data_IF_904309614548
#
_entry.id   IF_904309614548
#
_cell.length_a   1.000
_cell.length_b   1.000
_cell.length_c   1.000
_cell.angle_alpha   90.00
_cell.angle_beta   90.00
_cell.angle_gamma   90.00
#
_symmetry.space_group_name_H-M   'P 1'
#
loop_
_entity.id
_entity.type
_entity.pdbx_description
1 polymer ?
2 water ?
#
# COMPACT_ATOMS: atom_id res chain seq x y z
N UNK A 3 1.82 14.52 -16.13
CA UNK A 3 1.95 16.01 -16.15
C UNK A 3 1.68 16.54 -14.75
N UNK A 4 0.64 17.37 -14.62
CA UNK A 4 0.10 17.72 -13.31
C UNK A 4 -1.03 16.72 -13.04
N UNK A 5 -1.44 16.02 -14.09
CA UNK A 5 -2.48 14.99 -14.00
C UNK A 5 -2.08 13.89 -13.05
N UNK A 6 -0.77 13.75 -12.83
CA UNK A 6 -0.26 12.71 -11.96
C UNK A 6 0.17 13.21 -10.57
N UNK A 7 0.11 14.53 -10.36
CA UNK A 7 0.37 15.09 -9.04
C UNK A 7 -0.87 14.98 -8.19
N UNK A 8 -2.03 15.04 -8.87
CA UNK A 8 -3.33 14.86 -8.24
C UNK A 8 -3.51 13.43 -7.75
N UNK A 9 -3.18 12.48 -8.61
CA UNK A 9 -3.24 11.05 -8.30
C UNK A 9 -2.33 10.73 -7.09
N UNK A 10 -1.13 11.31 -7.07
CA UNK A 10 -0.18 11.16 -5.96
C UNK A 10 -0.71 11.81 -4.66
N UNK A 11 -1.29 13.00 -4.80
CA UNK A 11 -1.89 13.74 -3.68
C UNK A 11 -3.05 12.93 -3.10
N UNK A 12 -3.95 12.47 -3.97
CA UNK A 12 -5.11 11.67 -3.59
C UNK A 12 -4.72 10.37 -2.87
N UNK A 13 -3.56 9.82 -3.25
CA UNK A 13 -3.03 8.59 -2.65
C UNK A 13 -2.53 8.84 -1.23
N UNK A 14 -1.67 9.85 -1.06
CA UNK A 14 -1.13 10.23 0.24
C UNK A 14 -2.25 10.60 1.20
N UNK A 15 -3.28 11.25 0.66
CA UNK A 15 -4.48 11.56 1.41
C UNK A 15 -5.24 10.29 1.70
N UNK A 16 -5.52 9.50 0.66
CA UNK A 16 -6.17 8.21 0.84
C UNK A 16 -5.45 7.39 1.93
N UNK A 17 -4.10 7.38 1.86
CA UNK A 17 -3.23 6.66 2.80
C UNK A 17 -3.58 6.88 4.29
N UNK A 18 -3.53 8.14 4.71
CA UNK A 18 -3.77 8.53 6.10
C UNK A 18 -5.19 8.16 6.54
N UNK A 19 -6.18 8.44 5.70
CA UNK A 19 -7.56 8.11 6.00
C UNK A 19 -7.68 6.61 6.19
N UNK A 20 -7.12 5.84 5.25
CA UNK A 20 -7.17 4.39 5.32
C UNK A 20 -6.50 3.90 6.57
N UNK A 21 -5.36 4.51 6.91
CA UNK A 21 -4.64 4.19 8.15
C UNK A 21 -5.53 4.45 9.35
N UNK A 22 -6.15 5.63 9.37
CA UNK A 22 -7.01 6.04 10.47
C UNK A 22 -8.23 5.14 10.72
N UNK A 23 -8.85 4.64 9.64
CA UNK A 23 -9.94 3.67 9.78
C UNK A 23 -9.50 2.34 10.37
N UNK A 24 -8.32 1.88 9.94
CA UNK A 24 -7.74 0.64 10.43
C UNK A 24 -7.27 0.79 11.88
N UNK A 25 -6.47 1.84 12.13
CA UNK A 25 -5.91 2.12 13.46
C UNK A 25 -6.93 2.13 14.61
N UNK A 26 -8.10 2.72 14.38
CA UNK A 26 -9.15 2.75 15.39
C UNK A 26 -9.71 1.37 15.71
N UNK A 27 -9.54 0.43 14.77
CA UNK A 27 -9.97 -0.93 14.99
C UNK A 27 -8.93 -1.62 15.88
N UNK A 28 -7.76 -1.93 15.31
CA UNK A 28 -6.69 -2.62 16.06
C UNK A 28 -5.47 -1.75 16.38
N UNK A 29 -5.38 -1.36 17.66
CA UNK A 29 -4.32 -0.49 18.16
C UNK A 29 -3.07 -1.27 18.58
N UNK A 30 -3.12 -2.60 18.48
CA UNK A 30 -2.04 -3.45 18.98
C UNK A 30 -1.37 -4.38 17.97
N UNK A 31 -1.77 -4.28 16.71
CA UNK A 31 -1.20 -5.12 15.66
C UNK A 31 -0.54 -4.26 14.59
N UNK A 32 0.25 -4.88 13.73
CA UNK A 32 0.88 -4.17 12.62
C UNK A 32 -0.15 -3.76 11.58
N UNK A 33 -0.03 -2.53 11.10
CA UNK A 33 -0.89 -2.04 10.02
C UNK A 33 0.03 -1.77 8.86
N UNK A 34 -0.18 -2.50 7.76
CA UNK A 34 0.65 -2.34 6.57
C UNK A 34 -0.19 -2.60 5.34
N UNK A 35 -0.10 -1.71 4.37
CA UNK A 35 -0.88 -1.79 3.14
C UNK A 35 -0.21 -1.01 2.02
N UNK A 36 -0.61 -1.26 0.78
CA UNK A 36 -0.11 -0.49 -0.34
C UNK A 36 -1.22 0.41 -0.87
N UNK A 37 -1.18 1.70 -0.48
CA UNK A 37 -2.20 2.65 -0.91
C UNK A 37 -2.22 2.85 -2.43
N UNK A 38 -1.08 2.70 -3.07
CA UNK A 38 -0.97 2.78 -4.52
C UNK A 38 -1.66 1.58 -5.19
N UNK A 39 -1.41 0.38 -4.66
CA UNK A 39 -2.03 -0.82 -5.20
C UNK A 39 -3.54 -0.76 -5.03
N UNK A 40 -3.98 -0.39 -3.83
CA UNK A 40 -5.42 -0.31 -3.48
C UNK A 40 -6.13 0.73 -4.34
N UNK A 41 -5.58 1.94 -4.37
CA UNK A 41 -6.17 3.04 -5.08
C UNK A 41 -6.20 2.78 -6.59
N UNK A 42 -5.07 2.34 -7.14
CA UNK A 42 -4.96 2.05 -8.57
C UNK A 42 -5.92 0.97 -9.04
N UNK A 43 -6.28 0.05 -8.12
CA UNK A 43 -7.20 -1.05 -8.42
C UNK A 43 -8.66 -0.65 -8.32
N UNK A 44 -8.98 0.23 -7.38
CA UNK A 44 -10.36 0.73 -7.23
C UNK A 44 -10.67 1.65 -8.39
N UNK A 45 -9.60 2.21 -8.97
CA UNK A 45 -9.71 3.08 -10.13
C UNK A 45 -10.31 2.31 -11.27
N UNK A 46 -9.95 1.03 -11.37
CA UNK A 46 -10.53 0.12 -12.37
C UNK A 46 -12.05 0.04 -12.24
N UNK A 47 -12.52 -0.04 -11.00
CA UNK A 47 -13.95 -0.15 -10.72
C UNK A 47 -14.66 1.21 -10.76
N UNK A 48 -13.94 2.26 -10.36
CA UNK A 48 -14.45 3.65 -10.45
C UNK A 48 -14.69 4.02 -11.89
N UNK A 49 -13.79 3.54 -12.76
CA UNK A 49 -13.90 3.71 -14.20
C UNK A 49 -15.23 3.17 -14.74
N UNK A 50 -15.75 2.12 -14.10
CA UNK A 50 -16.99 1.47 -14.51
C UNK A 50 -18.24 1.96 -13.77
N UNK A 51 -18.06 2.83 -12.77
CA UNK A 51 -19.16 3.31 -11.94
C UNK A 51 -19.88 4.57 -12.46
N UNK A 52 -21.18 4.64 -12.19
CA UNK A 52 -22.03 5.77 -12.55
C UNK A 52 -22.70 6.35 -11.30
N UNK A 53 -23.21 7.58 -11.42
CA UNK A 53 -23.96 8.24 -10.32
C UNK A 53 -23.25 8.32 -8.99
N UNK A 54 -24.00 8.12 -7.89
CA UNK A 54 -23.41 8.20 -6.55
C UNK A 54 -22.54 6.98 -6.19
N UNK A 55 -22.66 5.88 -6.94
CA UNK A 55 -21.75 4.75 -6.77
C UNK A 55 -20.35 5.25 -7.10
N UNK A 56 -20.24 5.93 -8.25
CA UNK A 56 -19.00 6.53 -8.72
C UNK A 56 -18.51 7.68 -7.86
N UNK A 57 -19.45 8.45 -7.30
CA UNK A 57 -19.15 9.63 -6.51
C UNK A 57 -18.54 9.27 -5.17
N UNK A 58 -19.14 8.28 -4.50
CA UNK A 58 -18.65 7.83 -3.20
C UNK A 58 -17.23 7.32 -3.31
N UNK A 59 -16.89 6.70 -4.43
CA UNK A 59 -15.54 6.18 -4.65
C UNK A 59 -14.56 7.34 -4.82
N UNK A 60 -14.85 8.22 -5.78
CA UNK A 60 -14.05 9.42 -6.03
C UNK A 60 -13.81 10.26 -4.78
N UNK A 61 -14.78 10.26 -3.86
CA UNK A 61 -14.68 11.03 -2.64
C UNK A 61 -13.77 10.40 -1.59
N UNK A 62 -13.95 9.10 -1.32
CA UNK A 62 -13.05 8.42 -0.35
C UNK A 62 -11.62 8.24 -0.90
N UNK A 63 -11.52 7.93 -2.18
CA UNK A 63 -10.24 7.78 -2.87
C UNK A 63 -9.54 9.13 -3.11
N UNK A 64 -10.30 10.21 -2.92
CA UNK A 64 -9.83 11.58 -3.07
C UNK A 64 -9.67 12.03 -4.52
N UNK A 65 -10.35 11.35 -5.46
CA UNK A 65 -10.32 11.75 -6.87
C UNK A 65 -10.99 13.12 -7.07
N UNK A 66 -12.00 13.41 -6.26
CA UNK A 66 -12.67 14.72 -6.23
C UNK A 66 -13.03 15.07 -4.78
N UNK A 67 -13.31 16.32 -4.49
CA UNK A 67 -13.74 16.73 -3.15
C UNK A 67 -15.25 16.60 -3.04
N UNK A 68 -15.96 17.21 -4.01
CA UNK A 68 -17.41 17.17 -4.06
C UNK A 68 -17.90 16.25 -5.19
N UNK A 96 -12.11 12.70 -12.51
CA UNK A 96 -12.49 11.76 -13.56
C UNK A 96 -11.36 11.55 -14.56
N UNK A 97 -11.43 12.25 -15.69
CA UNK A 97 -10.42 12.15 -16.76
C UNK A 97 -9.02 12.41 -16.25
N UNK A 98 -8.86 13.47 -15.46
CA UNK A 98 -7.58 13.88 -14.93
C UNK A 98 -6.92 12.78 -14.10
N UNK A 99 -7.75 12.05 -13.36
CA UNK A 99 -7.34 10.94 -12.49
C UNK A 99 -6.86 9.71 -13.24
N UNK A 100 -7.64 9.27 -14.23
CA UNK A 100 -7.27 8.11 -15.06
C UNK A 100 -6.03 8.41 -15.88
N UNK A 101 -5.89 9.67 -16.29
CA UNK A 101 -4.73 10.14 -17.06
C UNK A 101 -3.44 10.11 -16.26
N UNK A 102 -3.50 10.59 -15.03
CA UNK A 102 -2.37 10.59 -14.11
C UNK A 102 -1.97 9.20 -13.65
N UNK A 103 -2.97 8.36 -13.41
CA UNK A 103 -2.73 6.95 -13.08
C UNK A 103 -1.96 6.22 -14.18
N UNK A 104 -2.39 6.42 -15.42
CA UNK A 104 -1.73 5.81 -16.58
C UNK A 104 -0.25 6.16 -16.61
N UNK A 105 0.03 7.46 -16.46
CA UNK A 105 1.39 7.99 -16.50
C UNK A 105 2.23 7.66 -15.24
N UNK A 106 1.58 7.20 -14.17
CA UNK A 106 2.31 6.77 -12.97
C UNK A 106 2.58 5.29 -13.12
N UNK A 107 1.62 4.58 -13.71
CA UNK A 107 1.77 3.18 -14.03
C UNK A 107 2.87 3.05 -15.10
N UNK A 108 2.84 3.93 -16.10
CA UNK A 108 3.88 3.98 -17.13
C UNK A 108 5.27 4.24 -16.54
N UNK A 109 5.34 5.18 -15.59
CA UNK A 109 6.62 5.53 -14.95
C UNK A 109 7.16 4.42 -14.06
N UNK A 110 6.28 3.76 -13.31
CA UNK A 110 6.69 2.72 -12.37
C UNK A 110 7.12 1.44 -13.03
N UNK A 111 6.68 1.26 -14.28
CA UNK A 111 7.00 0.06 -15.04
C UNK A 111 8.06 0.27 -16.13
N UNK A 112 8.82 1.37 -16.03
CA UNK A 112 9.94 1.59 -16.97
C UNK A 112 10.87 0.37 -16.93
N UNK A 113 11.71 0.19 -17.96
CA UNK A 113 12.57 -0.98 -17.95
C UNK A 113 13.86 -0.77 -17.13
N UNK A 114 14.39 0.45 -17.18
CA UNK A 114 15.65 0.81 -16.51
C UNK A 114 15.48 1.18 -15.03
N UNK A 115 14.28 0.97 -14.50
CA UNK A 115 14.00 1.20 -13.09
C UNK A 115 14.83 0.30 -12.21
N UNK A 116 15.36 0.88 -11.13
CA UNK A 116 16.09 0.13 -10.14
C UNK A 116 15.13 -0.15 -9.00
N UNK A 117 14.16 -1.00 -9.31
CA UNK A 117 13.13 -1.42 -8.36
C UNK A 117 12.04 -2.13 -9.13
N UNK A 118 11.39 -3.08 -8.48
CA UNK A 118 10.32 -3.82 -9.10
C UNK A 118 9.05 -3.74 -8.28
N UNK A 119 7.95 -3.41 -8.98
CA UNK A 119 6.61 -3.41 -8.42
C UNK A 119 5.85 -4.49 -9.16
N UNK A 120 5.86 -5.70 -8.61
CA UNK A 120 5.13 -6.83 -9.21
C UNK A 120 3.69 -6.71 -8.74
N UNK A 121 2.90 -5.95 -9.50
CA UNK A 121 1.54 -5.60 -9.11
C UNK A 121 0.51 -6.52 -9.81
N UNK A 122 -0.53 -6.92 -9.08
CA UNK A 122 -1.57 -7.81 -9.62
C UNK A 122 -3.01 -7.24 -9.50
N UNK A 123 -3.25 -6.09 -10.12
CA UNK A 123 -4.58 -5.48 -10.09
C UNK A 123 -5.45 -5.97 -11.26
N UNK A 124 -6.62 -6.52 -10.91
CA UNK A 124 -7.57 -6.99 -11.91
C UNK A 124 -8.94 -7.13 -11.31
N UNK A 125 -9.96 -6.91 -12.13
CA UNK A 125 -11.33 -7.21 -11.71
C UNK A 125 -11.86 -8.45 -12.42
N UNK A 126 -12.38 -9.38 -11.63
CA UNK A 126 -12.96 -10.62 -12.17
C UNK A 126 -14.48 -10.55 -12.12
N UNK A 127 -15.11 -10.58 -13.29
CA UNK A 127 -16.56 -10.48 -13.40
C UNK A 127 -17.18 -11.83 -13.84
N UNK A 128 -18.42 -12.07 -13.42
CA UNK A 128 -19.20 -13.26 -13.81
C UNK A 128 -19.37 -13.38 -15.32
N UNK A 129 -19.20 -14.59 -15.83
CA UNK A 129 -19.26 -14.87 -17.27
C UNK A 129 -20.55 -14.41 -17.99
N UNK A 130 -21.67 -14.35 -17.27
CA UNK A 130 -22.98 -14.00 -17.89
C UNK A 130 -23.27 -12.50 -18.01
N UNK A 131 -22.36 -11.67 -17.52
CA UNK A 131 -22.50 -10.22 -17.65
C UNK A 131 -21.95 -9.75 -18.99
N UNK A 132 -22.74 -8.95 -19.69
CA UNK A 132 -22.31 -8.38 -20.96
C UNK A 132 -21.49 -7.11 -20.69
N UNK A 133 -20.18 -7.23 -20.86
CA UNK A 133 -19.28 -6.10 -20.67
C UNK A 133 -19.36 -5.16 -21.87
N UNK A 134 -19.15 -3.87 -21.65
CA UNK A 134 -19.17 -2.87 -22.71
C UNK A 134 -17.80 -2.69 -23.36
N UNK A 135 -17.78 -2.67 -24.71
CA UNK A 135 -16.53 -2.56 -25.47
C UNK A 135 -15.72 -1.31 -25.10
N UNK A 136 -16.42 -0.19 -24.98
CA UNK A 136 -15.80 1.09 -24.63
C UNK A 136 -15.02 0.99 -23.33
N UNK A 137 -15.61 0.31 -22.34
CA UNK A 137 -14.93 0.13 -21.07
C UNK A 137 -13.70 -0.73 -21.27
N UNK A 138 -13.81 -1.73 -22.14
CA UNK A 138 -12.69 -2.62 -22.43
C UNK A 138 -11.49 -1.89 -23.06
N UNK A 139 -11.76 -0.87 -23.90
CA UNK A 139 -10.69 -0.11 -24.56
C UNK A 139 -10.19 1.07 -23.74
N UNK A 140 -11.04 1.58 -22.85
CA UNK A 140 -10.65 2.63 -21.90
C UNK A 140 -9.82 2.03 -20.76
N UNK A 141 -10.20 0.84 -20.31
CA UNK A 141 -9.49 0.13 -19.27
C UNK A 141 -8.10 -0.30 -19.77
N UNK A 142 -8.03 -0.72 -21.02
CA UNK A 142 -6.77 -1.16 -21.63
C UNK A 142 -5.79 0.02 -21.80
N UNK A 143 -6.33 1.19 -22.12
CA UNK A 143 -5.52 2.39 -22.33
C UNK A 143 -4.86 2.92 -21.05
N UNK A 144 -5.65 3.25 -20.04
CA UNK A 144 -5.12 3.87 -18.83
C UNK A 144 -4.46 2.89 -17.86
N UNK A 145 -4.84 1.61 -17.93
CA UNK A 145 -4.35 0.69 -16.91
C UNK A 145 -3.63 -0.55 -17.43
N UNK A 146 -3.62 -0.75 -18.74
CA UNK A 146 -3.07 -1.97 -19.32
C UNK A 146 -3.63 -3.19 -18.52
N UNK A 147 -4.89 -3.06 -18.11
CA UNK A 147 -5.62 -4.11 -17.39
C UNK A 147 -7.04 -4.17 -17.94
N UNK A 148 -7.60 -5.37 -18.00
CA UNK A 148 -8.96 -5.57 -18.52
C UNK A 148 -9.74 -6.63 -17.72
N UNK A 149 -11.08 -6.45 -17.61
CA UNK A 149 -11.92 -7.36 -16.83
C UNK A 149 -11.99 -8.76 -17.42
N UNK A 150 -11.77 -9.76 -16.57
CA UNK A 150 -11.80 -11.17 -16.97
C UNK A 150 -13.14 -11.83 -16.63
N UNK A 151 -13.63 -12.67 -17.54
CA UNK A 151 -14.89 -13.36 -17.35
C UNK A 151 -14.69 -14.80 -16.91
N UNK A 152 -15.03 -15.07 -15.66
CA UNK A 152 -14.98 -16.42 -15.11
C UNK A 152 -16.39 -16.86 -14.75
N UNK A 153 -16.64 -18.17 -14.82
CA UNK A 153 -17.93 -18.71 -14.42
C UNK A 153 -17.99 -18.84 -12.88
N UNK A 154 -18.45 -17.79 -12.22
CA UNK A 154 -18.64 -17.83 -10.77
C UNK A 154 -19.85 -18.71 -10.45
N UNK A 155 -20.92 -18.50 -11.21
CA UNK A 155 -22.22 -19.16 -11.02
C UNK A 155 -22.21 -20.66 -10.77
N UNK A 156 -21.58 -21.43 -11.66
CA UNK A 156 -21.58 -22.90 -11.52
C UNK A 156 -20.19 -23.50 -11.30
N UNK A 157 -19.16 -22.64 -11.22
CA UNK A 157 -17.78 -23.11 -10.95
C UNK A 157 -16.95 -22.09 -10.14
N UNK A 158 -17.39 -21.75 -8.91
CA UNK A 158 -16.66 -20.76 -8.11
C UNK A 158 -15.20 -21.16 -7.83
N UNK A 159 -14.95 -22.44 -7.51
CA UNK A 159 -13.59 -22.94 -7.22
C UNK A 159 -12.63 -22.94 -8.41
N UNK A 160 -13.13 -23.26 -9.60
CA UNK A 160 -12.32 -23.22 -10.81
C UNK A 160 -11.94 -21.77 -11.12
N UNK A 161 -12.86 -20.84 -10.80
CA UNK A 161 -12.63 -19.41 -10.93
C UNK A 161 -11.62 -18.94 -9.88
N UNK A 162 -11.81 -19.42 -8.64
CA UNK A 162 -10.93 -19.07 -7.52
C UNK A 162 -9.49 -19.46 -7.78
N UNK A 163 -9.27 -20.74 -8.08
CA UNK A 163 -7.95 -21.28 -8.38
C UNK A 163 -7.31 -20.55 -9.57
N UNK A 164 -8.13 -20.24 -10.57
CA UNK A 164 -7.68 -19.50 -11.75
C UNK A 164 -7.18 -18.09 -11.37
N UNK A 165 -7.92 -17.41 -10.50
CA UNK A 165 -7.54 -16.08 -10.02
C UNK A 165 -6.28 -16.14 -9.14
N UNK A 166 -6.26 -17.04 -8.16
CA UNK A 166 -5.10 -17.21 -7.26
C UNK A 166 -3.82 -17.57 -8.01
N UNK A 167 -3.97 -18.24 -9.15
CA UNK A 167 -2.85 -18.63 -10.03
C UNK A 167 -2.28 -17.42 -10.78
N UNK A 168 -3.17 -16.55 -11.26
CA UNK A 168 -2.76 -15.33 -11.96
C UNK A 168 -2.07 -14.38 -10.99
N UNK A 169 -2.70 -14.17 -9.83
CA UNK A 169 -2.16 -13.31 -8.75
C UNK A 169 -0.80 -13.81 -8.28
N UNK A 170 -0.60 -15.12 -8.34
CA UNK A 170 0.67 -15.71 -7.92
C UNK A 170 1.75 -15.56 -8.99
N UNK A 171 1.36 -15.68 -10.27
CA UNK A 171 2.32 -15.54 -11.38
C UNK A 171 2.70 -14.09 -11.67
N UNK A 172 1.85 -13.15 -11.24
CA UNK A 172 2.12 -11.73 -11.40
C UNK A 172 3.00 -11.20 -10.27
N UNK A 173 2.89 -11.80 -9.08
CA UNK A 173 3.68 -11.41 -7.91
C UNK A 173 4.92 -12.30 -7.70
N UNK A 174 5.50 -12.79 -8.79
CA UNK A 174 6.64 -13.71 -8.74
C UNK A 174 6.50 -14.82 -7.69
N UNK A 175 5.36 -15.51 -7.73
CA UNK A 175 5.06 -16.61 -6.80
C UNK A 175 4.94 -16.21 -5.33
N UNK A 176 5.29 -14.96 -5.01
CA UNK A 176 5.30 -14.51 -3.62
C UNK A 176 3.93 -14.44 -2.91
N UNK A 177 2.85 -14.42 -3.70
CA UNK A 177 1.50 -14.35 -3.16
C UNK A 177 0.58 -15.36 -3.82
N UNK A 178 0.46 -16.54 -3.20
CA UNK A 178 -0.48 -17.57 -3.64
C UNK A 178 -1.72 -17.46 -2.74
N UNK A 179 -2.78 -18.19 -3.09
CA UNK A 179 -4.01 -18.28 -2.28
C UNK A 179 -4.56 -16.94 -1.77
N UNK A 180 -4.53 -15.91 -2.61
CA UNK A 180 -5.03 -14.58 -2.28
C UNK A 180 -6.49 -14.67 -1.82
N UNK A 181 -7.30 -15.37 -2.60
CA UNK A 181 -8.71 -15.60 -2.27
C UNK A 181 -8.84 -16.93 -1.57
N UNK A 182 -9.55 -16.95 -0.45
CA UNK A 182 -9.79 -18.22 0.27
C UNK A 182 -11.09 -18.85 -0.26
N UNK A 183 -11.37 -20.08 0.20
CA UNK A 183 -12.57 -20.81 -0.23
C UNK A 183 -13.86 -20.06 0.10
N UNK A 184 -13.84 -19.33 1.21
CA UNK A 184 -15.01 -18.58 1.67
C UNK A 184 -15.21 -17.25 0.91
N UNK A 185 -14.24 -16.89 0.07
CA UNK A 185 -14.32 -15.65 -0.71
C UNK A 185 -15.01 -15.79 -2.09
N UNK A 186 -15.22 -17.02 -2.57
CA UNK A 186 -15.83 -17.27 -3.89
C UNK A 186 -16.99 -18.27 -3.80
N UNK A 187 -18.19 -17.76 -4.02
CA UNK A 187 -19.40 -18.57 -3.99
C UNK A 187 -20.17 -18.44 -5.30
N UNK A 188 -21.25 -19.22 -5.45
CA UNK A 188 -22.10 -19.13 -6.63
C UNK A 188 -22.69 -17.73 -6.73
N UNK A 189 -22.82 -17.07 -5.58
CA UNK A 189 -23.31 -15.70 -5.51
C UNK A 189 -22.37 -14.73 -6.20
N UNK A 190 -21.09 -14.78 -5.82
CA UNK A 190 -20.06 -13.86 -6.32
C UNK A 190 -20.30 -13.35 -7.74
N UNK A 191 -20.25 -12.04 -7.90
CA UNK A 191 -20.44 -11.40 -9.20
C UNK A 191 -19.17 -10.68 -9.63
N UNK A 192 -18.56 -9.95 -8.71
CA UNK A 192 -17.33 -9.22 -9.02
C UNK A 192 -16.28 -9.28 -7.91
N UNK A 193 -15.05 -9.61 -8.31
CA UNK A 193 -13.92 -9.62 -7.41
C UNK A 193 -12.87 -8.65 -7.92
N UNK A 194 -12.57 -7.65 -7.09
CA UNK A 194 -11.48 -6.75 -7.35
C UNK A 194 -10.27 -7.23 -6.53
N UNK A 195 -9.39 -7.98 -7.18
CA UNK A 195 -8.15 -8.41 -6.55
C UNK A 195 -7.11 -7.33 -6.76
N UNK A 196 -6.30 -7.12 -5.74
CA UNK A 196 -5.22 -6.18 -5.81
C UNK A 196 -4.10 -6.62 -4.88
N UNK A 197 -3.08 -7.26 -5.46
CA UNK A 197 -1.90 -7.68 -4.70
C UNK A 197 -0.67 -6.92 -5.21
N UNK A 198 0.43 -7.01 -4.47
CA UNK A 198 1.67 -6.35 -4.89
C UNK A 198 2.91 -6.92 -4.19
N UNK A 199 3.92 -7.26 -4.97
CA UNK A 199 5.21 -7.74 -4.45
C UNK A 199 6.31 -6.73 -4.74
N UNK A 200 7.06 -6.36 -3.70
CA UNK A 200 8.08 -5.32 -3.84
C UNK A 200 9.54 -5.87 -3.89
N UNK A 201 10.25 -5.52 -4.96
CA UNK A 201 11.66 -5.85 -5.10
C UNK A 201 12.47 -4.57 -5.29
N UNK A 202 13.43 -4.34 -4.39
CA UNK A 202 14.32 -3.19 -4.49
C UNK A 202 15.58 -3.36 -3.66
N UNK A 203 16.64 -2.69 -4.08
CA UNK A 203 17.92 -2.77 -3.38
C UNK A 203 18.28 -1.42 -2.73
N UNK A 204 18.88 -1.49 -1.54
CA UNK A 204 19.34 -0.30 -0.83
C UNK A 204 20.45 0.44 -1.57
N UNK A 205 20.50 1.77 -1.41
CA UNK A 205 21.58 2.60 -1.97
C UNK A 205 22.86 2.22 -1.24
N UNK A 206 22.76 2.21 0.09
CA UNK A 206 23.83 1.73 0.94
C UNK A 206 23.17 0.57 1.67
N UNK A 207 23.70 -0.63 1.48
CA UNK A 207 23.09 -1.80 2.10
C UNK A 207 23.85 -2.26 3.34
N UNK A 208 23.14 -2.94 4.24
CA UNK A 208 23.72 -3.39 5.49
C UNK A 208 24.68 -4.55 5.26
N UNK A 209 25.53 -4.80 6.25
CA UNK A 209 26.52 -5.86 6.13
C UNK A 209 26.05 -7.08 6.91
N UNK A 210 25.92 -8.19 6.21
CA UNK A 210 25.43 -9.43 6.80
C UNK A 210 26.07 -9.74 8.14
N UNK A 211 27.40 -9.57 8.20
CA UNK A 211 28.17 -9.89 9.40
C UNK A 211 27.79 -9.02 10.62
N UNK A 212 27.23 -7.84 10.39
CA UNK A 212 26.88 -6.93 11.48
C UNK A 212 25.44 -7.05 12.01
N UNK A 213 24.65 -7.92 11.37
CA UNK A 213 23.30 -8.19 11.86
C UNK A 213 23.40 -9.15 13.04
N UNK A 214 22.74 -8.80 14.15
CA UNK A 214 22.74 -9.61 15.38
C UNK A 214 21.40 -9.53 16.09
N UNK A 215 21.14 -10.48 17.00
CA UNK A 215 19.88 -10.52 17.75
C UNK A 215 19.83 -9.47 18.86
N UNK A 216 18.78 -8.67 18.87
CA UNK A 216 18.62 -7.56 19.82
C UNK A 216 17.16 -7.36 20.21
N UNK A 217 16.92 -6.87 21.44
CA UNK A 217 15.55 -6.62 21.88
C UNK A 217 14.86 -5.42 21.18
N UNK A 218 13.64 -5.66 20.72
CA UNK A 218 12.78 -4.62 20.14
C UNK A 218 11.65 -4.40 21.15
N UNK A 219 11.55 -3.18 21.65
CA UNK A 219 10.58 -2.83 22.68
C UNK A 219 9.16 -2.62 22.14
N UNK A 220 8.26 -3.56 22.45
CA UNK A 220 6.84 -3.43 22.11
C UNK A 220 6.22 -2.34 22.99
N UNK A 221 6.28 -2.56 24.30
CA UNK A 221 5.80 -1.59 25.27
C UNK A 221 7.02 -1.05 25.98
N UNK A 222 6.81 -0.32 27.07
CA UNK A 222 7.92 0.07 27.94
C UNK A 222 8.36 -1.13 28.75
N UNK A 223 7.37 -1.94 29.15
CA UNK A 223 7.56 -3.09 30.02
C UNK A 223 8.00 -4.35 29.26
N UNK A 224 7.33 -4.61 28.15
CA UNK A 224 7.57 -5.80 27.34
C UNK A 224 8.43 -5.53 26.11
N UNK A 225 9.28 -6.50 25.75
CA UNK A 225 10.11 -6.42 24.55
C UNK A 225 10.18 -7.79 23.86
N UNK A 226 10.80 -7.83 22.68
CA UNK A 226 10.90 -9.05 21.90
C UNK A 226 12.15 -9.03 21.04
N UNK A 227 12.88 -10.16 20.96
CA UNK A 227 14.07 -10.16 20.13
C UNK A 227 13.71 -10.17 18.66
N UNK A 228 14.62 -9.64 17.86
CA UNK A 228 14.49 -9.55 16.40
C UNK A 228 15.92 -9.56 15.86
N UNK A 229 16.13 -10.01 14.63
CA UNK A 229 17.42 -9.80 13.99
C UNK A 229 17.50 -8.30 13.69
N UNK A 230 18.46 -7.64 14.34
CA UNK A 230 18.65 -6.20 14.22
C UNK A 230 19.84 -5.93 13.30
N UNK A 231 19.58 -5.28 12.17
CA UNK A 231 20.64 -4.92 11.22
C UNK A 231 21.32 -3.64 11.68
N UNK A 232 22.55 -3.42 11.24
CA UNK A 232 23.27 -2.21 11.62
C UNK A 232 24.33 -1.74 10.61
N UNK A 233 24.48 -0.42 10.54
CA UNK A 233 25.51 0.24 9.73
C UNK A 233 25.79 1.66 10.26
N UNK A 234 27.01 2.13 10.05
CA UNK A 234 27.34 3.51 10.33
C UNK A 234 27.47 4.19 8.98
N UNK A 235 26.54 5.09 8.68
CA UNK A 235 26.55 5.79 7.40
C UNK A 235 25.72 7.08 7.46
N UNK A 236 25.84 7.90 6.41
CA UNK A 236 25.14 9.20 6.29
C UNK A 236 23.77 9.12 5.61
N UNK A 237 22.76 9.72 6.22
CA UNK A 237 21.41 9.76 5.63
C UNK A 237 20.71 11.10 5.88
N UNK A 238 19.69 11.43 5.04
CA UNK A 238 18.85 12.60 5.30
C UNK A 238 18.03 12.37 6.58
N UNK A 239 18.17 13.27 7.54
CA UNK A 239 17.49 13.13 8.83
C UNK A 239 16.86 14.45 9.25
N UNK A 240 15.60 14.38 9.66
CA UNK A 240 14.87 15.53 10.19
C UNK A 240 14.66 15.36 11.70
N UNK A 241 15.01 16.39 12.47
CA UNK A 241 14.91 16.36 13.93
C UNK A 241 13.74 17.23 14.39
N UNK A 242 12.54 16.65 14.45
CA UNK A 242 11.33 17.36 14.85
C UNK A 242 11.17 17.37 16.39
N UNK A 243 11.85 18.32 17.04
CA UNK A 243 11.84 18.45 18.50
C UNK A 243 10.47 18.82 19.09
N UNK A 244 9.77 19.74 18.43
CA UNK A 244 8.46 20.20 18.87
C UNK A 244 7.41 19.08 18.91
N UNK A 245 7.59 18.07 18.06
CA UNK A 245 6.63 16.99 17.91
C UNK A 245 7.12 15.66 18.48
N UNK A 246 8.30 15.70 19.10
CA UNK A 246 8.90 14.54 19.77
C UNK A 246 9.16 13.29 18.91
N UNK A 247 9.91 13.46 17.82
CA UNK A 247 10.36 12.36 16.94
C UNK A 247 11.53 12.78 16.02
N UNK A 248 12.09 11.79 15.33
CA UNK A 248 13.15 12.00 14.34
C UNK A 248 12.83 11.14 13.12
N UNK A 249 13.16 11.63 11.93
CA UNK A 249 12.84 10.87 10.72
C UNK A 249 14.05 10.68 9.84
N UNK A 250 14.16 9.49 9.25
CA UNK A 250 15.28 9.18 8.37
C UNK A 250 14.81 8.84 6.96
N UNK A 251 15.64 9.15 5.97
CA UNK A 251 15.38 8.74 4.61
C UNK A 251 16.40 7.68 4.21
N UNK A 252 15.91 6.51 3.83
CA UNK A 252 16.79 5.43 3.42
C UNK A 252 16.54 5.12 1.92
N UNK A 253 17.32 5.76 1.02
CA UNK A 253 17.12 5.56 -0.42
C UNK A 253 17.44 4.17 -0.90
N UNK A 254 16.65 3.72 -1.87
CA UNK A 254 16.95 2.52 -2.61
C UNK A 254 17.88 2.96 -3.73
N UNK A 255 18.24 2.08 -4.67
CA UNK A 255 19.24 2.45 -5.69
C UNK A 255 18.92 3.63 -6.62
N UNK A 256 19.89 4.53 -6.73
CA UNK A 256 19.75 5.81 -7.43
C UNK A 256 18.74 6.76 -6.76
N UNK A 257 18.25 6.35 -5.59
CA UNK A 257 17.28 7.13 -4.82
C UNK A 257 15.98 7.37 -5.61
N UNK A 258 15.63 6.41 -6.46
CA UNK A 258 14.37 6.50 -7.23
C UNK A 258 13.22 6.26 -6.28
N UNK A 259 13.44 5.35 -5.34
CA UNK A 259 12.51 5.04 -4.28
C UNK A 259 13.24 5.23 -2.94
N UNK A 260 12.48 5.56 -1.90
CA UNK A 260 13.04 5.69 -0.56
C UNK A 260 12.04 5.19 0.47
N UNK A 261 12.57 4.76 1.61
CA UNK A 261 11.73 4.41 2.75
C UNK A 261 11.98 5.40 3.87
N UNK A 262 10.94 6.09 4.30
CA UNK A 262 11.06 7.02 5.40
C UNK A 262 10.60 6.32 6.66
N UNK A 263 11.32 6.54 7.76
CA UNK A 263 10.98 5.95 9.06
C UNK A 263 10.83 7.05 10.11
N UNK A 264 9.65 7.13 10.72
CA UNK A 264 9.40 8.13 11.76
C UNK A 264 9.44 7.49 13.14
N UNK A 265 10.52 7.76 13.88
CA UNK A 265 10.69 7.24 15.24
C UNK A 265 10.36 8.26 16.32
N UNK A 266 9.36 7.94 17.16
CA UNK A 266 9.16 8.76 18.36
C UNK A 266 10.46 8.81 19.15
N UNK A 267 10.85 10.01 19.58
CA UNK A 267 12.09 10.16 20.35
C UNK A 267 12.29 9.02 21.35
N UNK A 268 11.19 8.45 21.83
CA UNK A 268 11.22 7.29 22.71
C UNK A 268 9.78 6.84 22.99
N UNK A 269 9.65 5.75 23.73
CA UNK A 269 8.34 5.27 24.20
C UNK A 269 7.89 6.13 25.39
N UNK A 270 7.01 7.08 25.11
CA UNK A 270 6.45 7.95 26.15
C UNK A 270 4.93 7.73 26.20
N UNK A 271 4.53 6.46 26.05
CA UNK A 271 3.12 6.07 25.97
C UNK A 271 2.78 4.82 26.79
N UNK A 272 1.49 4.67 27.04
CA UNK A 272 0.97 3.51 27.76
C UNK A 272 1.04 2.26 26.91
N UNK A 273 1.35 2.45 25.63
CA UNK A 273 1.49 1.32 24.71
C UNK A 273 2.73 1.36 23.78
N UNK A 274 2.56 1.87 22.56
CA UNK A 274 3.61 1.79 21.54
C UNK A 274 4.59 2.97 21.49
N UNK A 275 4.11 4.16 21.84
CA UNK A 275 4.95 5.37 21.76
C UNK A 275 4.58 6.22 20.57
N UNK A 276 3.71 5.68 19.72
CA UNK A 276 3.25 6.35 18.50
C UNK A 276 1.90 7.05 18.71
N UNK A 277 1.34 6.91 19.91
CA UNK A 277 0.02 7.49 20.19
C UNK A 277 -0.08 8.99 19.87
N UNK A 278 1.04 9.69 19.91
CA UNK A 278 1.07 11.13 19.60
C UNK A 278 1.14 11.39 18.09
N UNK A 279 1.92 10.58 17.39
CA UNK A 279 2.13 10.73 15.95
C UNK A 279 0.88 10.40 15.17
N UNK A 280 0.16 9.39 15.63
CA UNK A 280 -1.08 8.93 15.02
C UNK A 280 -2.20 9.90 15.31
N UNK A 281 -2.19 10.46 16.52
CA UNK A 281 -3.18 11.44 16.95
C UNK A 281 -2.95 12.80 16.28
N UNK A 282 -1.89 12.88 15.48
CA UNK A 282 -1.56 14.12 14.76
C UNK A 282 -1.19 13.86 13.30
N UNK A 283 -1.41 12.62 12.85
CA UNK A 283 -1.06 12.22 11.49
C UNK A 283 -1.84 13.03 10.47
N UNK A 284 -1.13 13.44 9.43
CA UNK A 284 -1.66 14.30 8.37
C UNK A 284 -0.81 14.05 7.13
N UNK A 285 -1.38 14.22 5.93
CA UNK A 285 -0.59 14.06 4.71
C UNK A 285 0.19 15.32 4.34
N UNK A 286 -0.40 16.48 4.63
CA UNK A 286 0.25 17.76 4.41
C UNK A 286 1.53 17.78 5.22
N UNK A 287 1.45 17.35 6.49
CA UNK A 287 2.59 17.26 7.38
C UNK A 287 3.61 16.23 6.91
N UNK A 288 3.10 15.04 6.57
CA UNK A 288 3.89 13.89 6.15
C UNK A 288 4.84 14.25 5.03
N UNK A 289 4.27 14.82 3.98
CA UNK A 289 5.04 15.26 2.82
C UNK A 289 5.90 16.47 3.13
N UNK A 290 5.46 17.32 4.06
CA UNK A 290 6.23 18.49 4.47
C UNK A 290 7.54 18.05 5.11
N UNK A 291 7.47 17.05 5.97
CA UNK A 291 8.68 16.53 6.61
C UNK A 291 9.56 15.77 5.61
N UNK A 292 8.92 15.04 4.70
CA UNK A 292 9.62 14.23 3.69
C UNK A 292 10.60 15.06 2.84
N UNK A 293 10.21 16.29 2.53
CA UNK A 293 11.04 17.16 1.69
C UNK A 293 11.43 18.44 2.42
N UNK A 294 11.37 18.38 3.76
CA UNK A 294 11.72 19.52 4.59
C UNK A 294 13.16 19.93 4.36
N UNK A 295 13.38 21.19 4.02
CA UNK A 295 14.72 21.72 3.86
C UNK A 295 15.45 21.62 5.20
N UNK A 296 14.68 21.34 6.26
CA UNK A 296 15.18 21.17 7.61
C UNK A 296 15.69 19.73 7.80
N UNK A 297 15.54 18.92 6.75
CA UNK A 297 16.08 17.57 6.73
C UNK A 297 17.45 17.72 6.11
N UNK A 298 18.45 17.12 6.75
CA UNK A 298 19.83 17.32 6.35
C UNK A 298 20.66 16.03 6.45
N UNK A 299 21.69 15.91 5.62
CA UNK A 299 22.60 14.77 5.66
C UNK A 299 23.19 14.64 7.05
N UNK A 300 23.24 13.40 7.57
CA UNK A 300 23.74 13.17 8.91
C UNK A 300 24.35 11.78 9.00
N UNK A 301 25.49 11.69 9.68
CA UNK A 301 26.13 10.42 9.94
C UNK A 301 25.30 9.73 11.03
N UNK A 302 24.80 8.55 10.69
CA UNK A 302 23.86 7.86 11.55
C UNK A 302 24.37 6.49 12.01
N UNK A 303 24.25 6.24 13.31
CA UNK A 303 24.50 4.93 13.89
C UNK A 303 23.13 4.26 13.81
N UNK A 304 22.89 3.55 12.70
CA UNK A 304 21.56 3.03 12.36
C UNK A 304 21.28 1.57 12.71
N UNK A 305 20.25 1.35 13.52
CA UNK A 305 19.79 0.00 13.86
C UNK A 305 18.38 -0.20 13.32
N UNK A 306 18.25 -1.02 12.29
CA UNK A 306 16.97 -1.26 11.63
C UNK A 306 16.63 -2.76 11.62
N UNK A 307 15.55 -3.16 12.33
CA UNK A 307 15.16 -4.56 12.43
C UNK A 307 14.73 -5.19 11.10
N UNK A 308 15.12 -6.44 10.89
CA UNK A 308 14.63 -7.23 9.77
C UNK A 308 13.17 -7.55 10.05
N UNK A 309 12.35 -7.50 9.00
CA UNK A 309 10.94 -7.89 9.08
C UNK A 309 10.36 -8.11 7.68
N UNK A 310 9.48 -9.10 7.56
CA UNK A 310 8.78 -9.35 6.32
C UNK A 310 7.30 -9.25 6.60
N UNK A 311 6.66 -8.25 6.00
CA UNK A 311 5.24 -8.01 6.15
C UNK A 311 4.50 -8.50 4.92
N UNK A 312 3.49 -9.32 5.16
CA UNK A 312 2.67 -9.85 4.08
C UNK A 312 1.19 -9.70 4.39
N UNK A 313 0.84 -8.56 4.98
CA UNK A 313 -0.53 -8.23 5.34
C UNK A 313 -1.53 -8.43 4.17
N UNK A 314 -2.64 -9.08 4.48
CA UNK A 314 -3.71 -9.35 3.50
C UNK A 314 -5.02 -8.79 4.05
N UNK A 315 -5.62 -7.85 3.34
CA UNK A 315 -6.83 -7.21 3.84
C UNK A 315 -8.08 -7.32 2.95
N UNK A 316 -9.14 -7.91 3.51
CA UNK A 316 -10.45 -7.89 2.86
C UNK A 316 -11.03 -6.50 3.18
N UNK A 317 -11.05 -5.66 2.15
CA UNK A 317 -11.35 -4.23 2.29
C UNK A 317 -12.81 -3.79 2.29
N UNK A 318 -13.75 -4.72 2.09
CA UNK A 318 -15.16 -4.37 1.99
C UNK A 318 -15.66 -3.43 3.08
N UNK A 319 -15.89 -3.98 4.26
CA UNK A 319 -16.39 -3.20 5.41
C UNK A 319 -15.57 -1.97 5.72
N UNK A 320 -14.26 -2.08 5.55
CA UNK A 320 -13.35 -0.96 5.78
C UNK A 320 -13.67 0.19 4.83
N UNK A 321 -13.94 -0.13 3.57
CA UNK A 321 -14.31 0.86 2.56
C UNK A 321 -15.70 1.46 2.77
N UNK A 322 -16.65 0.62 3.21
CA UNK A 322 -18.01 1.06 3.48
C UNK A 322 -18.01 2.00 4.69
N UNK A 323 -17.03 1.81 5.58
CA UNK A 323 -16.87 2.67 6.73
C UNK A 323 -16.27 4.00 6.34
N UNK A 324 -15.42 3.97 5.33
CA UNK A 324 -14.81 5.18 4.80
C UNK A 324 -15.76 6.01 3.92
N UNK A 325 -16.94 5.46 3.61
CA UNK A 325 -17.95 6.21 2.86
C UNK A 325 -18.41 5.58 1.57
N UNK A 326 -17.77 4.47 1.17
CA UNK A 326 -18.11 3.78 -0.06
C UNK A 326 -19.19 2.70 0.17
N UNK A 327 -20.45 3.13 0.07
CA UNK A 327 -21.63 2.33 0.42
C UNK A 327 -22.26 1.60 -0.77
N UNK A 328 -22.74 2.39 -1.73
CA UNK A 328 -23.54 1.93 -2.88
C UNK A 328 -22.87 0.89 -3.79
N UNK A 329 -21.56 1.02 -4.02
CA UNK A 329 -20.82 0.06 -4.84
C UNK A 329 -20.97 -1.40 -4.37
N UNK A 330 -21.27 -1.58 -3.08
CA UNK A 330 -21.39 -2.90 -2.46
C UNK A 330 -22.84 -3.35 -2.22
N UNK A 331 -23.80 -2.57 -2.71
CA UNK A 331 -25.22 -2.89 -2.53
C UNK A 331 -25.86 -3.34 -3.85
N UNK A 332 -27.13 -3.77 -3.77
CA UNK A 332 -27.90 -4.15 -4.95
C UNK A 332 -28.21 -2.90 -5.78
N UNK A 333 -27.98 -1.73 -5.17
CA UNK A 333 -28.18 -0.45 -5.84
C UNK A 333 -26.95 0.10 -6.58
N UNK A 334 -25.85 -0.68 -6.59
CA UNK A 334 -24.63 -0.33 -7.31
C UNK A 334 -24.91 0.02 -8.77
N UNK A 335 -24.12 0.94 -9.30
CA UNK A 335 -24.29 1.32 -10.69
C UNK A 335 -22.94 1.26 -11.39
N UNK A 336 -22.69 0.13 -12.02
CA UNK A 336 -21.46 -0.09 -12.76
C UNK A 336 -21.74 -0.23 -14.25
N UNK A 337 -22.67 0.61 -14.74
CA UNK A 337 -23.08 0.59 -16.14
C UNK A 337 -22.07 1.22 -17.10
N UNK A 338 -20.87 1.47 -16.60
CA UNK A 338 -19.76 1.90 -17.43
C UNK A 338 -19.14 0.65 -18.04
N UNK A 339 -19.39 -0.49 -17.41
CA UNK A 339 -18.85 -1.78 -17.87
C UNK A 339 -19.93 -2.79 -18.31
N UNK A 340 -21.15 -2.67 -17.75
CA UNK A 340 -22.28 -3.56 -18.11
C UNK A 340 -23.51 -2.79 -18.58
N UNK A 341 -24.37 -3.47 -19.32
CA UNK A 341 -25.54 -2.85 -19.92
C UNK A 341 -26.66 -2.58 -18.90
N UNK A 342 -26.80 -3.47 -17.91
CA UNK A 342 -27.87 -3.37 -16.91
C UNK A 342 -27.36 -3.07 -15.49
N UNK A 343 -28.24 -2.48 -14.67
CA UNK A 343 -27.93 -2.12 -13.29
C UNK A 343 -28.17 -3.31 -12.35
N UNK A 344 -27.30 -4.31 -12.48
CA UNK A 344 -27.43 -5.57 -11.72
C UNK A 344 -26.07 -6.11 -11.25
N UNK A 345 -25.07 -5.22 -11.22
CA UNK A 345 -23.69 -5.57 -10.90
C UNK A 345 -23.23 -4.84 -9.63
N UNK A 346 -22.77 -5.59 -8.64
CA UNK A 346 -22.28 -5.01 -7.39
C UNK A 346 -20.92 -5.59 -7.07
N UNK A 347 -20.10 -4.85 -6.31
CA UNK A 347 -18.83 -5.42 -5.88
C UNK A 347 -19.08 -6.45 -4.77
N UNK A 348 -18.42 -7.60 -4.90
CA UNK A 348 -18.59 -8.68 -3.96
C UNK A 348 -17.43 -8.72 -2.97
N UNK A 349 -16.21 -8.72 -3.52
CA UNK A 349 -15.00 -8.79 -2.71
C UNK A 349 -13.95 -7.79 -3.17
N UNK A 350 -13.27 -7.17 -2.21
CA UNK A 350 -12.15 -6.30 -2.49
C UNK A 350 -11.06 -6.88 -1.63
N UNK A 351 -10.16 -7.67 -2.21
CA UNK A 351 -9.10 -8.29 -1.42
C UNK A 351 -7.72 -7.78 -1.76
N UNK A 352 -7.08 -7.15 -0.76
CA UNK A 352 -5.73 -6.62 -0.93
C UNK A 352 -4.69 -7.40 -0.16
N UNK A 353 -3.49 -7.49 -0.73
CA UNK A 353 -2.33 -8.08 -0.06
C UNK A 353 -1.01 -7.58 -0.64
N UNK A 354 -0.13 -7.15 0.25
CA UNK A 354 1.21 -6.71 -0.16
C UNK A 354 2.29 -7.47 0.62
N UNK A 355 3.40 -7.74 -0.07
CA UNK A 355 4.53 -8.43 0.50
C UNK A 355 5.75 -7.50 0.40
N UNK A 356 6.24 -7.05 1.55
CA UNK A 356 7.44 -6.24 1.57
C UNK A 356 8.35 -6.74 2.68
N UNK A 357 9.63 -6.86 2.35
CA UNK A 357 10.64 -7.24 3.32
C UNK A 357 11.58 -6.06 3.53
N UNK A 358 12.13 -5.98 4.74
CA UNK A 358 13.17 -5.01 5.06
C UNK A 358 14.35 -5.84 5.53
N UNK A 359 15.33 -5.96 4.66
CA UNK A 359 16.47 -6.79 4.97
C UNK A 359 17.79 -6.04 4.71
N UNK A 360 18.88 -6.82 4.58
CA UNK A 360 20.23 -6.28 4.44
C UNK A 360 20.50 -5.63 3.10
N UNK A 361 20.16 -6.32 2.00
CA UNK A 361 20.29 -5.75 0.65
C UNK A 361 19.14 -4.80 0.32
N UNK A 362 18.02 -4.95 1.05
CA UNK A 362 16.81 -4.17 0.81
C UNK A 362 15.61 -5.05 0.99
N UNK A 363 15.11 -5.60 -0.12
CA UNK A 363 14.01 -6.54 -0.06
C UNK A 363 14.53 -7.98 0.08
N UNK A 364 15.83 -8.17 -0.12
CA UNK A 364 16.48 -9.49 -0.03
C UNK A 364 17.54 -9.52 1.06
N UNK A 365 17.90 -10.71 1.52
CA UNK A 365 18.98 -10.88 2.51
C UNK A 365 20.37 -11.01 1.85
N UNK A 366 21.42 -10.65 2.58
CA UNK A 366 22.80 -10.71 2.07
C UNK A 366 23.41 -12.11 2.19
N UNK A 367 24.52 -12.33 1.46
CA UNK A 367 25.23 -13.62 1.48
C UNK A 367 26.10 -13.78 2.71
N UNK A 383 28.13 11.76 15.59
CA UNK A 383 27.40 10.56 15.18
C UNK A 383 26.08 10.43 15.93
N UNK A 384 24.97 10.72 15.25
CA UNK A 384 23.65 10.62 15.85
C UNK A 384 23.22 9.16 15.96
N UNK A 385 22.83 8.74 17.15
CA UNK A 385 22.33 7.38 17.36
C UNK A 385 20.88 7.25 16.87
N UNK A 386 20.67 6.45 15.81
CA UNK A 386 19.33 6.19 15.28
C UNK A 386 18.99 4.70 15.46
N UNK A 387 18.53 4.36 16.66
CA UNK A 387 18.25 2.97 17.00
C UNK A 387 16.76 2.69 16.95
N UNK A 388 16.36 1.97 15.91
CA UNK A 388 14.98 1.59 15.72
C UNK A 388 14.68 0.30 16.49
N UNK A 389 14.41 0.44 17.78
CA UNK A 389 13.98 -0.70 18.61
C UNK A 389 12.68 -0.43 19.38
N UNK A 390 11.84 0.41 18.77
CA UNK A 390 10.51 0.70 19.30
C UNK A 390 9.59 1.03 18.14
N UNK A 391 8.26 0.87 18.33
CA UNK A 391 7.30 1.00 17.23
C UNK A 391 7.51 2.26 16.38
N UNK A 392 7.36 2.10 15.07
CA UNK A 392 7.62 3.18 14.14
C UNK A 392 6.71 3.18 12.93
N UNK A 393 6.40 4.39 12.46
CA UNK A 393 5.64 4.57 11.24
C UNK A 393 6.65 4.63 10.10
N UNK A 394 6.27 4.14 8.94
CA UNK A 394 7.17 4.13 7.79
C UNK A 394 6.40 4.13 6.48
N UNK A 395 7.10 4.45 5.39
CA UNK A 395 6.50 4.40 4.06
C UNK A 395 7.53 4.40 2.94
N UNK A 396 7.25 3.63 1.90
CA UNK A 396 8.11 3.59 0.74
C UNK A 396 7.52 4.53 -0.29
N UNK A 397 8.26 5.58 -0.65
CA UNK A 397 7.76 6.57 -1.59
C UNK A 397 8.48 6.49 -2.93
N UNK A 398 7.81 6.91 -3.99
CA UNK A 398 8.43 7.08 -5.29
C UNK A 398 8.80 8.55 -5.36
N UNK A 399 10.07 8.85 -5.14
CA UNK A 399 10.56 10.23 -4.96
C UNK A 399 10.15 11.30 -5.97
N UNK A 400 10.40 11.04 -7.26
CA UNK A 400 10.11 12.01 -8.32
C UNK A 400 8.68 12.55 -8.26
N UNK A 401 7.71 11.64 -8.21
CA UNK A 401 6.28 11.97 -8.20
C UNK A 401 5.67 12.10 -6.81
N UNK A 402 6.45 11.73 -5.79
CA UNK A 402 6.01 11.79 -4.38
C UNK A 402 4.79 10.91 -4.08
N UNK A 403 4.73 9.76 -4.74
CA UNK A 403 3.65 8.81 -4.56
C UNK A 403 4.03 7.85 -3.45
N UNK A 404 3.21 7.77 -2.41
CA UNK A 404 3.40 6.73 -1.40
C UNK A 404 2.98 5.39 -2.03
N UNK A 405 3.92 4.45 -2.04
CA UNK A 405 3.65 3.10 -2.57
C UNK A 405 3.22 2.16 -1.44
N UNK A 406 3.89 2.25 -0.29
CA UNK A 406 3.55 1.44 0.89
C UNK A 406 3.57 2.31 2.12
N UNK A 407 2.71 1.98 3.08
CA UNK A 407 2.64 2.72 4.34
C UNK A 407 2.20 1.75 5.42
N UNK A 408 2.71 1.95 6.63
CA UNK A 408 2.27 1.15 7.75
C UNK A 408 2.89 1.58 9.06
N UNK A 409 2.48 0.90 10.13
CA UNK A 409 3.09 1.11 11.43
C UNK A 409 3.64 -0.23 11.87
N UNK A 410 4.96 -0.31 12.03
CA UNK A 410 5.56 -1.51 12.57
C UNK A 410 5.76 -1.29 14.06
N UNK A 411 5.17 -2.16 14.86
CA UNK A 411 5.16 -2.05 16.31
C UNK A 411 5.35 -3.39 16.92
N UNK A 412 4.99 -4.41 16.16
CA UNK A 412 4.69 -5.68 16.72
C UNK A 412 5.24 -6.86 15.90
N UNK A 413 6.54 -7.19 16.07
CA UNK A 413 7.21 -8.32 15.38
C UNK A 413 6.30 -9.55 15.23
N UNK A 414 6.08 -9.98 13.99
CA UNK A 414 5.20 -11.12 13.70
C UNK A 414 5.84 -12.42 14.16
N UNK A 415 7.11 -12.61 13.84
CA UNK A 415 7.87 -13.79 14.30
C UNK A 415 7.50 -14.20 15.72
#
# INVERSE_FOLDING_TARGET
MLEISMEQVSASIGNFTVDLFNKLNETNRDKNIFFSPWSISSALALTYLAAKGSTAREMAEVLHFTEAVRAESSSVARPSRGRPKRRRMDPEHEQAENIHSGFKELLTAFNKPRNNYSLRSANRIYVEKTYALLPTYLQLSKKYYKAEPQKVNFKTAPEQSRKEINTWVEKQTESKIKNLLSSDDVKATTRLILVNAIYFKAEWEVKFQAEKTSIQPFRLSKNKSKPVKMMYMRDTFPVLIMEKMNFKMIELPYVKRELSMFILLPDDIKDGTTGLEQLERELTYERLSEWADSKMMTETLVDLHLPKFSLEDRIDLRDTLRNMGMTTAFTTNADFRGMTDKKDLAISKVIHQSFVAVDEKGTEAAAATAVIISFTTSVINHVLKFKVDHPFHFFIRHNKSKTILFFGRFCCPVE
#
